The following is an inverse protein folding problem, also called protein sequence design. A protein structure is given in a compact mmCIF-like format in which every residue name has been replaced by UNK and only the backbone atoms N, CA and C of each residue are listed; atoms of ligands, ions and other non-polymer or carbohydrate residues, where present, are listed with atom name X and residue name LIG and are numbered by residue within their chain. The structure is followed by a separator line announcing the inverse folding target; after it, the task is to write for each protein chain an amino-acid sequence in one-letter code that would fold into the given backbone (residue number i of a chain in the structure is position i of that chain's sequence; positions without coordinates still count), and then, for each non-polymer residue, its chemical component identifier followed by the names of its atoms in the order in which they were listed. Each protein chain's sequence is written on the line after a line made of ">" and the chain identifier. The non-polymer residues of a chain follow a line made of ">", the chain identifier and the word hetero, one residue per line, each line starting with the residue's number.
data_IF_031423573713
#
_entry.id   IF_031423573713
#
_cell.length_a   1.000
_cell.length_b   1.000
_cell.length_c   1.000
_cell.angle_alpha   90.00
_cell.angle_beta   90.00
_cell.angle_gamma   90.00
#
_symmetry.space_group_name_H-M   'P 1'
#
loop_
_entity.id
_entity.type
_entity.pdbx_description
1 polymer ?
#
# COMPACT_ATOMS: atom_id res chain seq x y z
N UNK A 1 -13.27 9.54 -5.66
CA UNK A 1 -12.11 8.51 -5.91
C UNK A 1 -12.26 7.48 -6.37
N UNK A 2 -11.06 6.44 -7.64
CA UNK A 2 -11.80 5.61 -8.04
C UNK A 2 -11.22 3.81 -6.43
N UNK A 3 -11.57 2.92 -6.87
CA UNK A 3 -11.13 2.13 -5.59
C UNK A 3 -10.35 0.57 -6.68
N UNK A 4 -9.68 0.12 -5.90
CA UNK A 4 -9.14 -0.32 -5.97
C UNK A 4 -8.65 -1.99 -5.22
N UNK A 5 -8.75 -3.20 -5.96
CA UNK A 5 -8.69 -4.36 -4.84
C UNK A 5 -7.04 -4.41 -4.85
N UNK A 6 -6.29 -4.06 -3.58
CA UNK A 6 -5.25 -4.87 -4.31
C UNK A 6 -4.70 -6.59 -3.90
N UNK A 7 -4.03 -6.93 -4.58
CA UNK A 7 -3.95 -8.49 -4.83
C UNK A 7 -2.85 -9.08 -3.59
N UNK A 8 -2.38 -8.80 -2.84
CA UNK A 8 -1.69 -8.99 -1.35
C UNK A 8 -2.86 -9.85 -0.71
N UNK A 9 -3.88 -9.07 -0.62
CA UNK A 9 -5.31 -9.76 0.19
C UNK A 9 -5.47 -11.06 -0.38
N UNK A 10 -5.06 -11.47 -0.93
CA UNK A 10 -5.64 -13.05 -1.97
C UNK A 10 -3.61 -13.79 -2.21
N UNK A 11 -3.00 -13.70 -0.86
CA UNK A 11 -1.31 -13.86 -1.68
C UNK A 11 -1.52 -15.22 -0.47
N UNK A 12 -1.68 -15.32 0.32
CA UNK A 12 -1.93 -16.77 1.41
C UNK A 12 -0.57 -16.36 2.24
N UNK A 13 -0.34 -14.57 2.34
CA UNK A 13 0.98 -14.66 2.96
C UNK A 13 0.18 -14.83 4.78
N UNK A 14 -0.69 -14.76 5.05
CA UNK A 14 -0.80 -14.48 6.88
C UNK A 14 -1.71 -15.99 6.73
N UNK A 15 -1.51 -16.57 6.12
CA UNK A 15 -3.03 -18.05 6.11
C UNK A 15 -3.80 -17.92 5.77
N UNK A 16 -4.54 -16.89 4.90
CA UNK A 16 -5.61 -16.74 4.38
C UNK A 16 -5.47 -17.37 3.01
N UNK A 17 -6.26 -17.88 2.21
CA UNK A 17 -6.70 -18.69 1.03
C UNK A 17 -5.80 -17.72 -0.21
N UNK A 18 -5.49 -18.53 -1.22
CA UNK A 18 -4.67 -17.62 -2.28
C UNK A 18 -5.28 -18.09 -3.63
N UNK A 19 -5.36 -16.76 -4.22
CA UNK A 19 -5.65 -17.00 -5.92
C UNK A 19 -4.99 -16.60 -6.83
N UNK A 20 -4.85 -17.31 -7.75
CA UNK A 20 -3.76 -17.12 -9.14
C UNK A 20 -4.18 -15.74 -9.52
N UNK A 21 -3.14 -15.20 -10.37
CA UNK A 21 -3.03 -13.81 -10.80
C UNK A 21 -4.54 -13.89 -12.01
N UNK A 22 -4.71 -14.94 -12.48
CA UNK A 22 -5.23 -14.56 -13.92
C UNK A 22 -7.18 -14.37 -12.73
N UNK A 23 -7.41 -15.11 -11.73
CA UNK A 23 -8.72 -14.90 -10.93
C UNK A 23 -8.69 -13.38 -10.48
N UNK A 24 -7.44 -13.23 -10.34
CA UNK A 24 -7.36 -11.47 -9.47
C UNK A 24 -8.53 -10.75 -9.94
N UNK A 25 -8.17 -10.33 -11.21
CA UNK A 25 -8.69 -9.40 -12.38
C UNK A 25 -10.30 -9.59 -12.17
N UNK A 26 -11.06 -10.97 -12.31
CA UNK A 26 -12.13 -11.10 -12.44
C UNK A 26 -12.98 -11.43 -10.91
N UNK A 27 -12.38 -11.60 -10.30
CA UNK A 27 -12.47 -11.03 -8.90
C UNK A 27 -12.96 -9.65 -8.05
N UNK A 28 -11.87 -8.40 -8.66
CA UNK A 28 -12.23 -7.52 -8.33
C UNK A 28 -13.08 -6.93 -9.40
N UNK A 29 -13.81 -7.21 -10.51
CA UNK A 29 -14.71 -6.84 -11.84
C UNK A 29 -16.04 -7.48 -10.68
N UNK A 30 -16.09 -8.69 -10.45
CA UNK A 30 -17.13 -9.09 -9.33
C UNK A 30 -17.57 -8.66 -7.94
N UNK A 31 -16.80 -8.41 -7.49
CA UNK A 31 -16.59 -7.35 -6.34
C UNK A 31 -17.29 -5.68 -6.51
N UNK A 32 -16.94 -5.40 -7.39
CA UNK A 32 -17.84 -3.96 -7.88
C UNK A 32 -16.21 -2.92 -7.63
N UNK A 33 -15.08 -3.37 -7.54
CA UNK A 33 -14.02 -2.32 -7.84
C UNK A 33 -13.52 -1.63 -9.11
N UNK A 34 -13.02 -0.87 -9.46
CA UNK A 34 -12.74 0.37 -10.85
C UNK A 34 -11.29 -0.31 -11.33
N UNK A 35 -10.60 -0.94 -10.30
CA UNK A 35 -9.16 -1.09 -10.87
C UNK A 35 -8.49 -2.17 -9.88
N UNK A 36 -7.29 -2.52 -10.14
CA UNK A 36 -6.43 -3.43 -9.05
C UNK A 36 -4.80 -2.96 -8.63
N UNK A 37 -4.71 -2.85 -7.64
CA UNK A 37 -3.09 -3.41 -7.64
C UNK A 37 -2.47 -4.41 -7.17
N UNK A 38 -1.68 -4.81 -7.99
CA UNK A 38 -0.37 -5.98 -8.18
C UNK A 38 0.51 -5.58 -7.28
N UNK A 39 0.77 -6.93 -6.31
CA UNK A 39 1.93 -7.40 -5.89
C UNK A 39 2.94 -7.72 -6.66
N UNK A 40 3.83 -6.74 -6.83
CA UNK A 40 5.29 -6.88 -8.01
C UNK A 40 6.04 -8.50 -7.20
N UNK A 41 5.54 -9.36 -7.08
CA UNK A 41 6.45 -10.41 -6.54
C UNK A 41 5.14 -11.74 -6.47
N UNK A 42 6.42 -12.76 -6.34
CA UNK A 42 4.91 -14.40 -6.22
C UNK A 42 4.05 -13.93 -5.04
N UNK A 43 3.05 -14.53 -5.16
CA UNK A 43 2.39 -15.65 -6.51
C UNK A 43 1.66 -14.63 -7.38
N UNK A 44 2.07 -13.32 -7.24
CA UNK A 44 1.31 -12.62 -8.53
C UNK A 44 2.18 -11.87 -9.63
N UNK A 45 2.58 -10.42 -9.20
CA UNK A 45 2.81 -9.49 -10.42
C UNK A 45 4.70 -10.00 -10.53
N UNK A 46 5.38 -11.17 -10.19
CA UNK A 46 6.69 -11.08 -10.11
C UNK A 46 7.31 -11.14 -11.44
N UNK A 47 8.25 -10.14 -11.52
CA UNK A 47 9.15 -9.67 -12.69
C UNK A 47 9.88 -11.09 -13.20
N UNK A 48 9.83 -12.02 -12.83
CA UNK A 48 10.42 -13.22 -13.05
C UNK A 48 9.51 -14.04 -13.98
N UNK A 49 8.02 -14.05 -13.66
CA UNK A 49 6.91 -14.68 -14.27
C UNK A 49 6.18 -13.99 -14.91
N UNK A 50 6.48 -12.40 -15.29
CA UNK A 50 5.56 -11.81 -16.19
C UNK A 50 6.28 -11.67 -17.86
N UNK A 51 6.27 -12.54 -18.23
CA UNK A 51 6.55 -12.60 -20.00
C UNK A 51 6.23 -12.07 -20.46
N UNK A 52 6.39 -11.44 -21.69
CA UNK A 52 5.39 -10.45 -22.74
C UNK A 52 4.00 -10.71 -23.37
N UNK A 53 4.06 -12.22 -23.47
CA UNK A 53 2.60 -12.66 -23.74
C UNK A 53 1.85 -12.72 -22.32
N UNK A 54 2.52 -13.25 -21.03
CA UNK A 54 1.90 -12.70 -19.70
C UNK A 54 1.15 -11.55 -19.59
N UNK A 55 2.03 -10.50 -19.85
CA UNK A 55 1.80 -9.00 -19.46
C UNK A 55 0.38 -8.25 -20.46
N UNK A 56 0.77 -8.68 -21.75
CA UNK A 56 -0.44 -8.70 -22.96
C UNK A 56 -1.45 -9.57 -22.55
N UNK A 57 -1.91 -10.54 -22.40
CA UNK A 57 -2.84 -11.51 -21.86
C UNK A 57 -3.50 -10.73 -20.65
N UNK A 58 -2.70 -10.25 -19.75
CA UNK A 58 -3.30 -9.72 -18.18
C UNK A 58 -3.89 -8.85 -18.64
N UNK A 59 -3.27 -7.40 -19.55
CA UNK A 59 -3.93 -6.09 -19.84
C UNK A 59 -5.52 -6.38 -20.87
N UNK A 60 -5.04 -7.58 -21.56
CA UNK A 60 -6.54 -7.90 -22.03
C UNK A 60 -7.40 -8.08 -21.55
N UNK A 61 -6.97 -9.25 -20.06
CA UNK A 61 -8.34 -9.54 -19.34
C UNK A 61 -8.86 -8.06 -18.62
N UNK A 62 -7.76 -7.47 -18.55
CA UNK A 62 -8.45 -5.98 -17.47
C UNK A 62 -9.27 -5.44 -17.93
N UNK A 63 -8.65 -5.21 -19.85
CA UNK A 63 -9.20 -4.75 -20.64
C UNK A 63 -11.22 -4.84 -20.77
N UNK A 64 -11.11 -6.35 -20.67
CA UNK A 64 -12.75 -7.10 -20.86
C UNK A 64 -13.43 -7.16 -19.49
N UNK A 65 -12.60 -7.05 -18.34
CA UNK A 65 -13.17 -6.94 -17.01
C UNK A 65 -13.78 -5.36 -17.09
N UNK A 66 -13.36 -4.72 -17.51
CA UNK A 66 -13.57 -3.11 -17.06
C UNK A 66 -12.49 -2.59 -15.84
N UNK A 67 -11.32 -3.57 -15.81
CA UNK A 67 -10.85 -2.99 -14.61
C UNK A 67 -9.30 -2.77 -14.89
N UNK A 68 -8.95 -1.00 -14.41
CA UNK A 68 -7.80 -0.65 -14.61
C UNK A 68 -6.57 -0.83 -13.31
N UNK A 69 -5.28 -0.73 -14.02
CA UNK A 69 -4.42 -0.94 -13.34
C UNK A 69 -3.91 0.18 -12.62
N UNK A 70 -4.37 0.54 -11.04
CA UNK A 70 -4.24 1.51 -10.09
C UNK A 70 -3.11 1.62 -9.79
N UNK A 71 -2.17 0.67 -9.40
CA UNK A 71 -0.19 0.63 -8.71
C UNK A 71 -0.07 -0.81 -8.80
N UNK A 72 1.28 -0.66 -8.87
CA UNK A 72 2.31 -1.77 -8.65
C UNK A 72 2.98 -1.74 -7.48
N UNK A 73 2.60 -2.62 -6.91
CA UNK A 73 3.43 -2.62 -5.89
C UNK A 73 4.94 -3.10 -5.64
N UNK A 74 5.53 -2.15 -5.27
CA UNK A 74 7.19 -2.90 -5.11
C UNK A 74 7.15 -3.28 -3.29
N UNK A 75 7.50 -4.14 -3.18
CA UNK A 75 8.57 -4.30 -2.03
C UNK A 75 9.72 -4.62 -1.81
N UNK A 76 10.28 -3.32 -1.11
CA UNK A 76 11.62 -2.79 -1.18
C UNK A 76 12.21 -2.54 0.29
N UNK A 77 13.46 -2.37 0.42
CA UNK A 77 14.25 -2.43 1.60
C UNK A 77 15.80 -1.77 1.04
N UNK A 78 15.95 -0.19 1.05
CA UNK A 78 17.20 0.40 0.49
C UNK A 78 18.16 0.04 1.55
N UNK A 79 17.94 -0.40 2.93
CA UNK A 79 18.64 -0.76 3.84
C UNK A 79 19.62 -2.06 4.20
N UNK A 80 18.81 -2.99 3.02
CA UNK A 80 19.09 -4.68 3.42
C UNK A 80 20.95 -4.79 3.59
N UNK A 81 21.29 -3.55 2.64
CA UNK A 81 22.99 -3.65 2.75
C UNK A 81 24.14 -3.56 3.92
N UNK A 82 22.94 -3.29 5.00
CA UNK A 82 23.76 -2.51 6.58
C UNK A 82 24.53 -4.31 6.32
N UNK A 83 23.88 -5.30 6.64
CA UNK A 83 24.88 -6.73 7.18
C UNK A 83 25.72 -7.24 6.43
N UNK A 84 25.64 -6.91 4.74
CA UNK A 84 26.11 -7.33 4.40
C UNK A 84 26.90 -6.88 3.00
N UNK A 85 27.39 -5.73 3.03
CA UNK A 85 27.83 -4.81 2.49
C UNK A 85 28.84 -5.11 0.68
N UNK A 86 29.07 -6.20 1.22
CA UNK A 86 29.86 -7.00 -0.08
C UNK A 86 28.25 -7.43 -1.54
N UNK A 87 27.52 -7.67 -1.07
CA UNK A 87 26.54 -7.67 -2.26
C UNK A 87 25.94 -6.46 -1.99
N UNK A 88 25.32 -6.42 -3.73
CA UNK A 88 24.64 -5.23 -4.28
C UNK A 88 23.33 -5.11 -3.84
N UNK A 89 22.86 -5.19 -2.96
CA UNK A 89 21.50 -5.10 -2.58
C UNK A 89 20.58 -3.94 -2.69
N UNK A 90 21.31 -2.64 -2.88
CA UNK A 90 20.95 -1.14 -2.78
C UNK A 90 20.52 -1.46 -4.39
N UNK A 91 21.76 -1.55 -5.15
CA UNK A 91 21.41 -1.75 -6.57
C UNK A 91 20.63 -2.49 -7.37
N UNK A 92 20.40 -4.09 -6.49
CA UNK A 92 19.24 -4.55 -7.08
C UNK A 92 17.93 -3.86 -7.18
N UNK A 93 17.68 -3.28 -5.76
CA UNK A 93 16.70 -2.52 -5.30
C UNK A 93 15.53 -1.67 -6.54
N UNK A 94 16.75 -1.11 -6.85
CA UNK A 94 17.24 0.21 -7.58
C UNK A 94 16.36 -0.81 -9.30
N UNK A 95 17.25 -1.61 -9.53
CA UNK A 95 16.91 -2.44 -10.45
C UNK A 95 15.47 -3.13 -10.55
N UNK A 96 15.49 -3.52 -9.80
CA UNK A 96 13.75 -3.92 -9.47
C UNK A 96 12.79 -2.85 -9.46
N UNK A 97 13.17 -1.75 -8.72
CA UNK A 97 11.98 -0.56 -9.15
C UNK A 97 11.57 -0.18 -10.98
N UNK A 98 12.68 -0.11 -11.29
CA UNK A 98 12.77 0.12 -12.84
C UNK A 98 12.16 -1.06 -13.65
N UNK A 99 12.67 -1.76 -13.22
CA UNK A 99 11.97 -3.24 -14.24
C UNK A 99 10.25 -2.90 -13.81
N UNK A 100 9.70 -2.78 -12.44
CA UNK A 100 8.43 -2.72 -12.36
C UNK A 100 7.80 -1.25 -12.76
N UNK A 101 8.57 -0.53 -13.16
CA UNK A 101 8.25 0.65 -13.64
C UNK A 101 7.41 0.15 -14.94
N UNK A 102 8.48 -0.20 -15.92
CA UNK A 102 8.43 -1.01 -16.91
C UNK A 102 6.94 -1.82 -17.09
N UNK A 103 7.14 -2.54 -16.12
CA UNK A 103 6.31 -3.58 -15.86
C UNK A 103 4.23 -2.64 -15.75
N UNK A 104 4.67 -1.98 -14.82
CA UNK A 104 3.41 -1.27 -14.79
C UNK A 104 2.97 -0.36 -15.98
N UNK A 105 3.40 0.31 -16.97
CA UNK A 105 3.53 0.79 -18.29
C UNK A 105 2.79 -0.02 -19.15
N UNK A 106 3.66 -1.53 -19.36
CA UNK A 106 2.81 -2.42 -20.06
C UNK A 106 1.74 -2.56 -19.57
N UNK A 107 1.24 -2.87 -18.51
CA UNK A 107 -0.28 -2.93 -18.14
C UNK A 107 -1.26 -2.14 -17.90
N UNK A 108 -0.59 -0.75 -18.77
CA UNK A 108 -1.65 0.15 -18.76
C UNK A 108 -1.60 0.85 -17.57
N UNK A 109 -1.00 1.19 -16.34
CA UNK A 109 -0.91 1.93 -15.08
C UNK A 109 0.40 2.60 -15.37
N UNK A 110 0.35 3.76 -14.01
CA UNK A 110 1.86 4.96 -14.40
C UNK A 110 2.19 5.07 -12.89
N UNK A 111 1.56 4.09 -11.63
CA UNK A 111 2.00 3.85 -10.42
C UNK A 111 2.69 2.92 -10.11
N UNK A 112 4.40 3.17 -9.12
CA UNK A 112 4.63 2.11 -8.75
C UNK A 112 4.84 2.10 -7.21
N UNK A 113 4.26 1.70 -6.24
CA UNK A 113 4.33 2.01 -4.73
C UNK A 113 5.23 1.06 -4.10
N UNK A 114 6.46 1.79 -3.55
CA UNK A 114 7.44 1.36 -3.02
C UNK A 114 7.80 1.89 -1.47
N UNK A 115 8.36 0.99 -0.83
CA UNK A 115 9.27 0.90 0.89
C UNK A 115 10.73 1.92 0.89
N UNK A 116 10.56 2.27 2.12
CA UNK A 116 11.59 3.04 2.39
C UNK A 116 12.83 1.89 2.62
N UNK A 117 12.50 1.35 4.02
CA UNK A 117 13.71 0.41 4.56
C UNK A 117 13.62 0.56 6.25
N UNK A 118 14.41 -0.47 7.26
CA UNK A 118 14.58 -0.56 8.30
C UNK A 118 15.22 -0.23 8.83
N UNK A 119 15.51 0.35 9.64
CA UNK A 119 16.85 0.75 10.62
C UNK A 119 17.42 -0.63 11.03
N UNK A 120 18.62 -0.28 11.13
CA UNK A 120 20.04 -1.68 11.31
C UNK A 120 20.76 -0.99 12.32
N UNK A 121 20.97 -1.98 12.91
CA UNK A 121 22.28 -1.79 14.12
C UNK A 121 23.01 -1.44 13.97
N UNK A 122 23.65 -1.66 13.00
CA UNK A 122 25.18 -1.91 12.08
C UNK A 122 25.37 -0.09 11.31
N UNK A 123 24.57 0.48 11.69
CA UNK A 123 24.03 1.80 10.66
C UNK A 123 23.66 2.61 11.47
N UNK A 124 23.87 3.80 11.48
CA UNK A 124 23.96 5.16 11.77
C UNK A 124 22.28 5.67 11.23
N UNK A 125 21.48 5.88 11.99
CA UNK A 125 20.33 6.62 10.99
C UNK A 125 20.73 7.62 10.04
N UNK A 126 21.33 8.58 10.36
CA UNK A 126 21.42 9.58 9.33
C UNK A 126 22.23 8.82 7.74
N UNK A 127 23.08 7.91 8.07
CA UNK A 127 23.42 7.20 7.13
C UNK A 127 22.45 6.41 5.83
N UNK A 128 21.73 5.92 7.22
CA UNK A 128 20.85 5.01 6.53
C UNK A 128 19.71 5.95 5.59
N UNK A 129 19.15 7.48 6.18
CA UNK A 129 18.30 8.30 5.46
C UNK A 129 19.07 8.78 4.40
N UNK A 130 20.43 9.22 4.02
CA UNK A 130 20.89 9.47 2.64
C UNK A 130 21.03 8.48 1.98
N UNK A 131 21.17 7.43 2.09
CA UNK A 131 21.47 5.89 1.47
C UNK A 131 20.03 6.18 0.48
N UNK A 132 18.72 5.66 1.56
CA UNK A 132 17.92 5.56 0.95
C UNK A 132 17.05 6.80 0.37
N UNK A 133 17.00 8.14 0.57
CA UNK A 133 16.70 9.15 0.10
C UNK A 133 17.73 9.02 -1.62
N UNK A 134 18.78 8.61 -1.26
CA UNK A 134 19.66 8.59 -2.63
C UNK A 134 19.00 7.41 -3.83
N UNK A 135 19.05 6.21 -3.09
CA UNK A 135 17.97 5.25 -3.86
C UNK A 135 16.90 5.96 -4.57
N UNK A 136 16.11 6.28 -3.72
CA UNK A 136 14.70 6.41 -4.32
C UNK A 136 14.50 7.76 -5.29
N UNK A 137 15.32 8.49 -5.06
CA UNK A 137 15.45 9.74 -6.31
C UNK A 137 16.42 8.73 -7.33
N UNK A 138 17.33 8.02 -7.40
CA UNK A 138 17.57 6.81 -8.36
C UNK A 138 16.54 6.32 -9.28
N UNK A 139 15.82 5.75 -8.23
CA UNK A 139 14.25 5.14 -8.88
C UNK A 139 13.63 6.10 -9.30
N UNK A 140 12.86 7.08 -8.77
CA UNK A 140 12.22 8.05 -9.54
C UNK A 140 12.61 8.69 -10.95
N UNK A 141 13.93 8.78 -10.99
CA UNK A 141 14.80 9.14 -12.45
C UNK A 141 14.35 8.15 -13.42
N UNK A 142 15.04 7.05 -12.68
CA UNK A 142 14.78 5.78 -13.57
C UNK A 142 13.14 5.42 -14.15
N UNK A 143 12.19 5.60 -13.21
CA UNK A 143 11.02 5.55 -13.74
C UNK A 143 10.26 7.09 -14.25
N UNK A 144 10.56 8.08 -14.38
CA UNK A 144 10.66 8.83 -15.87
C UNK A 144 10.89 8.75 -16.78
N UNK A 145 12.01 8.14 -16.97
CA UNK A 145 12.13 7.27 -18.45
C UNK A 145 10.89 6.84 -18.99
N UNK A 146 10.01 5.92 -18.23
CA UNK A 146 9.04 5.71 -18.65
C UNK A 146 7.81 6.30 -18.90
N UNK A 147 7.77 6.94 -17.67
CA UNK A 147 6.46 7.76 -17.76
C UNK A 147 5.98 7.16 -16.71
N UNK A 148 6.79 6.70 -15.97
CA UNK A 148 6.19 6.28 -13.96
C UNK A 148 6.61 7.19 -12.93
N UNK A 149 5.38 6.84 -12.19
CA UNK A 149 5.27 7.70 -10.99
C UNK A 149 5.72 6.79 -9.62
N UNK A 150 6.91 7.24 -8.83
CA UNK A 150 7.22 6.39 -7.69
C UNK A 150 6.13 6.69 -6.71
N UNK A 151 5.53 6.14 -6.03
CA UNK A 151 4.87 6.48 -4.68
C UNK A 151 5.33 5.96 -3.33
N UNK A 152 5.79 6.48 -2.71
CA UNK A 152 6.31 6.24 -1.40
C UNK A 152 5.35 5.99 -0.52
N UNK A 153 5.61 4.54 0.29
CA UNK A 153 4.23 4.82 1.21
C UNK A 153 5.08 4.53 2.74
N UNK A 154 4.68 5.33 3.30
CA UNK A 154 4.64 5.66 5.10
C UNK A 154 4.94 4.63 5.59
N UNK A 155 5.57 3.45 5.20
CA UNK A 155 5.58 2.12 6.19
C UNK A 155 7.65 2.32 6.06
N UNK A 156 7.79 1.19 6.94
CA UNK A 156 8.98 0.82 7.22
C UNK A 156 9.52 2.15 8.37
N UNK A 157 10.61 1.63 9.03
CA UNK A 157 11.31 2.66 10.23
C UNK A 157 11.20 4.04 9.52
N UNK A 158 12.18 4.34 8.53
CA UNK A 158 12.61 5.47 8.09
C UNK A 158 11.56 6.31 7.62
N UNK A 159 10.44 6.25 7.43
CA UNK A 159 9.42 7.39 7.21
C UNK A 159 8.12 7.26 7.56
N UNK A 160 8.01 5.91 8.82
CA UNK A 160 6.64 5.51 9.41
C UNK A 160 6.01 6.96 9.98
N UNK A 161 6.57 7.75 10.70
CA UNK A 161 6.30 9.06 11.07
C UNK A 161 5.66 10.15 10.15
N UNK A 162 4.46 10.82 10.03
CA UNK A 162 3.87 11.59 9.10
C UNK A 162 5.33 13.03 9.01
N UNK A 163 5.21 13.56 9.79
CA UNK A 163 6.61 14.60 9.48
C UNK A 163 7.85 13.94 8.72
N UNK A 164 8.71 13.01 9.82
CA UNK A 164 9.77 12.20 8.31
C UNK A 164 9.39 12.04 7.27
N UNK A 165 8.39 11.72 6.97
CA UNK A 165 7.81 11.30 5.81
C UNK A 165 7.46 12.52 4.74
N UNK A 166 7.13 13.42 5.31
CA UNK A 166 7.27 14.63 4.55
C UNK A 166 8.52 15.80 4.60
N UNK A 167 9.36 15.10 4.99
CA UNK A 167 11.36 15.49 5.42
C UNK A 167 11.69 14.56 4.35
N UNK A 168 10.97 13.10 3.28
CA UNK A 168 11.93 11.96 3.21
C UNK A 168 11.33 12.63 1.59
N UNK A 169 10.18 12.95 1.40
CA UNK A 169 9.81 13.05 0.10
C UNK A 169 10.17 15.11 -0.27
N UNK A 170 10.37 15.92 0.64
CA UNK A 170 11.13 17.02 0.36
C UNK A 170 12.95 16.87 0.06
N UNK A 171 13.56 15.65 0.58
CA UNK A 171 14.98 15.49 0.38
C UNK A 171 15.36 14.46 -0.83
N UNK A 172 14.23 13.49 -1.38
CA UNK A 172 14.67 13.60 -3.04
C UNK A 172 14.01 13.96 -3.85
N UNK A 173 13.37 14.78 -3.59
CA UNK A 173 13.10 16.02 -4.51
C UNK A 173 12.87 16.13 -6.16
N UNK A 174 12.15 15.10 -6.40
CA UNK A 174 12.00 14.67 -7.87
C UNK A 174 10.40 14.70 -8.31
N UNK A 175 9.91 15.34 -9.22
CA UNK A 175 8.31 15.32 -9.53
C UNK A 175 7.55 14.45 -9.55
N UNK A 176 7.75 13.34 -10.22
CA UNK A 176 7.21 12.04 -10.13
C UNK A 176 7.60 11.25 -8.82
N UNK A 177 8.58 11.97 -7.77
CA UNK A 177 8.13 11.12 -6.34
C UNK A 177 7.40 11.59 -5.13
N UNK A 178 6.74 11.05 -5.91
CA UNK A 178 5.00 11.26 -4.82
C UNK A 178 4.51 10.32 -3.31
N UNK A 179 3.52 10.71 -2.94
CA UNK A 179 3.48 10.03 -1.84
C UNK A 179 2.33 8.62 -2.12
N UNK A 180 2.15 7.54 -1.37
CA UNK A 180 1.66 6.64 -1.08
C UNK A 180 0.69 6.89 0.53
N UNK A 181 0.22 7.56 0.76
CA UNK A 181 0.35 7.93 2.18
C UNK A 181 -0.89 7.04 3.07
N UNK A 182 -0.53 6.41 3.76
CA UNK A 182 -1.76 5.47 4.58
C UNK A 182 -1.81 5.62 5.99
N UNK A 183 -3.07 5.56 6.54
CA UNK A 183 -3.17 6.02 7.87
C UNK A 183 -2.91 4.82 8.93
N UNK A 184 -2.62 3.62 8.59
CA UNK A 184 -2.53 2.52 9.22
C UNK A 184 -0.93 2.60 10.33
N UNK A 185 0.18 2.95 10.03
CA UNK A 185 1.64 3.55 10.04
C UNK A 185 1.25 4.50 11.43
N UNK A 186 0.66 5.48 10.63
CA UNK A 186 0.40 6.22 12.08
C UNK A 186 -0.35 6.54 12.68
N UNK A 187 -1.40 5.79 12.56
CA UNK A 187 -2.66 4.89 13.73
C UNK A 187 -2.21 4.27 14.81
N UNK A 188 -0.86 3.51 14.47
CA UNK A 188 -0.34 2.19 15.82
C UNK A 188 0.84 3.19 16.11
N UNK A 189 1.29 4.48 15.98
CA UNK A 189 2.24 5.05 16.79
C UNK A 189 1.49 5.85 17.43
N UNK A 190 0.26 6.76 17.32
CA UNK A 190 -0.44 7.76 18.35
C UNK A 190 -0.30 9.08 17.57
N UNK A 191 0.31 9.14 16.11
CA UNK A 191 0.58 9.86 15.09
C UNK A 191 -0.89 10.87 14.33
N UNK A 192 -0.97 11.89 14.83
CA UNK A 192 -2.14 12.78 14.27
C UNK A 192 -2.15 12.35 12.90
N UNK A 193 -2.92 11.27 11.82
CA UNK A 193 -2.74 10.56 10.60
C UNK A 193 -4.00 11.39 10.02
N UNK A 194 -5.18 12.05 10.78
CA UNK A 194 -5.70 13.33 10.38
C UNK A 194 -5.34 15.01 10.25
N UNK A 195 -4.63 15.02 10.95
CA UNK A 195 -3.71 16.72 10.60
C UNK A 195 -3.09 15.72 9.42
N UNK A 196 -2.40 15.12 9.01
CA UNK A 196 -1.33 14.68 8.58
C UNK A 196 -1.65 14.66 7.05
N UNK A 197 -2.92 13.97 6.96
CA UNK A 197 -3.34 13.74 5.81
C UNK A 197 -3.71 15.16 4.73
N UNK A 198 -4.20 16.11 5.92
CA UNK A 198 -4.46 17.14 5.28
C UNK A 198 -3.47 17.92 4.61
N UNK A 199 -1.98 17.82 4.83
CA UNK A 199 -0.41 18.07 4.53
C UNK A 199 -0.23 17.45 3.52
N UNK A 200 -0.42 16.01 3.67
CA UNK A 200 0.17 15.03 2.68
C UNK A 200 -0.77 14.73 1.02
N UNK A 201 -2.37 15.42 1.32
CA UNK A 201 -2.69 14.97 0.12
C UNK A 201 -2.51 15.69 -1.18
N UNK A 202 -1.72 17.06 -1.32
CA UNK A 202 -1.32 17.30 -2.45
C UNK A 202 0.05 16.55 -3.52
N UNK A 203 0.05 15.90 -2.48
CA UNK A 203 1.56 14.83 -2.81
C UNK A 203 1.60 13.61 -2.79
N UNK A 204 -0.19 13.24 -2.67
CA UNK A 204 -0.62 11.69 -2.36
C UNK A 204 -1.16 11.77 -3.84
N UNK A 205 -0.57 10.15 -4.28
CA UNK A 205 -1.43 10.00 -5.62
C UNK A 205 -2.35 8.53 -5.33
N UNK A 206 -1.99 7.70 -4.53
CA UNK A 206 -2.52 6.14 -3.90
C UNK A 206 -2.38 6.07 -2.89
N UNK A 207 -3.40 5.67 -2.12
CA UNK A 207 -3.69 5.55 -0.62
C UNK A 207 -4.08 3.50 0.04
N UNK A 208 -3.43 2.67 0.68
CA UNK A 208 -4.62 1.59 0.61
C UNK A 208 -4.79 1.91 2.30
N UNK A 209 -5.56 0.60 2.11
CA UNK A 209 -6.62 1.03 3.65
C UNK A 209 -7.11 -0.75 3.59
N UNK A 210 -7.52 -0.92 5.14
CA UNK A 210 -8.54 -2.23 5.90
C UNK A 210 -8.06 -1.82 7.08
N UNK A 211 -9.25 -2.03 7.70
CA UNK A 211 -9.91 -1.61 9.18
C UNK A 211 -9.11 -3.13 10.00
N UNK A 212 -8.77 -2.76 11.12
CA UNK A 212 -8.19 -3.85 12.15
C UNK A 212 -8.67 -3.62 13.47
N UNK A 213 -8.57 -4.56 14.54
CA UNK A 213 -8.50 -4.02 15.94
C UNK A 213 -7.50 -4.26 16.57
N UNK A 214 -6.98 -3.45 17.88
CA UNK A 214 -6.17 -4.61 19.04
C UNK A 214 -6.26 -4.99 19.96
N UNK A 215 -5.71 -6.25 19.80
CA UNK A 215 -6.12 -7.44 20.87
C UNK A 215 -4.90 -7.03 22.01
N UNK A 216 -5.51 -6.98 23.17
CA UNK A 216 -4.12 -7.08 23.95
C UNK A 216 -3.90 -8.45 24.32
N UNK A 217 -2.44 -8.40 24.60
CA UNK A 217 -1.42 -9.49 24.83
C UNK A 217 -0.59 -9.32 25.96
N UNK A 218 -0.73 -10.58 26.90
CA UNK A 218 -0.19 -10.40 28.08
C UNK A 218 0.97 -11.84 28.70
N UNK A 219 1.78 -11.68 28.84
CA UNK A 219 3.26 -12.64 29.35
C UNK A 219 3.06 -13.12 30.79
N UNK A 220 2.61 -14.01 30.77
CA UNK A 220 3.21 -14.78 32.30
C UNK A 220 4.37 -14.43 32.79
N UNK A 221 4.36 -14.06 33.97
CA UNK A 221 5.87 -13.83 34.34
C UNK A 221 6.02 -14.81 36.15
N UNK A 222 6.42 -16.53 35.57
CA UNK A 222 6.35 -16.80 36.92
C UNK A 222 6.85 -16.56 38.23
N UNK A 223 8.32 -15.69 38.19
CA UNK A 223 9.01 -15.74 38.71
C UNK A 223 8.11 -14.32 39.96
N UNK A 224 6.98 -13.78 39.50
CA UNK A 224 6.53 -12.66 39.95
C UNK A 224 5.04 -13.25 40.08
N UNK A 225 4.50 -14.88 39.85
CA UNK A 225 3.40 -15.24 39.78
C UNK A 225 2.43 -13.53 38.82
N UNK A 226 2.53 -13.49 38.05
CA UNK A 226 1.84 -11.55 37.78
C UNK A 226 2.01 -12.07 36.17
N UNK A 227 1.40 -10.82 35.72
CA UNK A 227 1.63 -10.73 33.83
C UNK A 227 1.86 -9.60 33.88
N UNK A 228 2.97 -9.81 32.43
CA UNK A 228 3.21 -8.23 31.73
C UNK A 228 2.67 -7.73 30.84
N UNK A 229 2.37 -6.55 30.21
CA UNK A 229 1.37 -6.60 29.25
C UNK A 229 2.53 -6.66 28.25
N UNK A 230 2.21 -6.96 26.83
CA UNK A 230 3.26 -7.19 25.68
C UNK A 230 2.21 -6.08 24.63
N UNK A 231 2.71 -6.01 23.76
CA UNK A 231 2.01 -4.64 22.10
C UNK A 231 1.00 -5.59 21.78
N UNK A 232 0.07 -4.43 21.93
CA UNK A 232 -1.02 -5.58 21.42
C UNK A 232 -1.00 -6.25 20.13
N UNK A 233 -1.69 -7.53 19.53
CA UNK A 233 -1.60 -7.90 18.49
C UNK A 233 -2.72 -7.02 17.57
N UNK A 234 -2.38 -7.02 16.35
CA UNK A 234 -3.41 -6.09 15.00
C UNK A 234 -4.00 -7.47 14.29
N UNK A 235 -5.44 -7.23 14.52
CA UNK A 235 -5.88 -8.42 13.66
C UNK A 235 -6.99 -7.66 12.47
N UNK A 236 -7.38 -7.67 11.78
CA UNK A 236 -7.96 -7.44 10.01
C UNK A 236 -9.75 -7.64 10.94
N UNK A 237 -10.25 -6.58 10.16
CA UNK A 237 -11.32 -6.83 10.51
C UNK A 237 -12.46 -6.31 9.17
N UNK A 238 -13.63 -6.36 9.12
CA UNK A 238 -14.62 -5.77 8.31
C UNK A 238 -14.09 -4.30 8.01
N UNK A 239 -14.35 -3.32 7.44
CA UNK A 239 -14.29 -2.44 7.21
C UNK A 239 -15.90 -1.10 8.01
N UNK A 240 -14.87 0.13 8.71
CA UNK A 240 -15.68 0.32 9.47
C UNK A 240 -15.99 -0.23 11.30
N UNK A 241 -15.38 -1.47 11.31
CA UNK A 241 -15.43 -2.29 12.51
C UNK A 241 -14.19 -1.83 13.38
N UNK A 242 -12.97 -1.36 13.09
CA UNK A 242 -11.76 -1.11 13.50
C UNK A 242 -11.79 0.29 14.20
N UNK A 243 -10.28 0.61 14.48
CA UNK A 243 -10.36 1.60 15.37
C UNK A 243 -9.65 2.86 15.00
N UNK A 244 -9.73 2.87 13.30
CA UNK A 244 -9.00 3.88 12.57
C UNK A 244 -10.18 4.32 11.81
N UNK A 245 -10.36 6.04 12.03
CA UNK A 245 -11.37 6.70 11.43
C UNK A 245 -11.32 7.17 10.19
N UNK A 246 -10.72 6.11 9.33
CA UNK A 246 -11.07 6.03 7.52
C UNK A 246 -11.71 6.94 6.80
N UNK A 247 -13.16 6.96 7.35
CA UNK A 247 -13.86 7.94 6.88
C UNK A 247 -13.27 9.43 7.49
N UNK A 248 -13.16 10.23 7.77
CA UNK A 248 -12.49 11.09 8.79
C UNK A 248 -11.09 10.99 8.06
N UNK A 249 -9.89 10.61 7.55
CA UNK A 249 -9.08 9.91 6.73
C UNK A 249 -8.86 10.57 5.29
N UNK A 250 -9.88 9.50 4.93
CA UNK A 250 -10.50 9.45 2.98
C UNK A 250 -11.31 11.14 2.83
N UNK A 251 -11.92 11.75 3.69
CA UNK A 251 -12.18 13.04 3.89
C UNK A 251 -11.36 14.08 3.85
N UNK A 252 -10.40 13.65 4.58
CA UNK A 252 -9.38 14.84 4.95
C UNK A 252 -8.22 14.65 3.58
N UNK A 253 -8.02 13.80 3.22
CA UNK A 253 -7.57 13.66 1.88
C UNK A 253 -7.97 14.64 0.38
N UNK A 254 -9.47 14.16 0.53
CA UNK A 254 -10.11 14.68 -0.65
C UNK A 254 -10.13 16.21 -0.60
N UNK A 255 -10.62 16.77 0.38
CA UNK A 255 -10.88 18.11 0.82
C UNK A 255 -9.47 18.86 0.73
N UNK A 256 -8.54 18.23 0.46
CA UNK A 256 -7.31 18.76 0.89
C UNK A 256 -6.38 18.08 -0.88
N UNK A 257 -7.24 18.12 -2.16
CA UNK A 257 -6.87 17.90 -3.32
C UNK A 257 -6.54 16.27 -3.83
N UNK A 258 -7.32 15.40 -3.00
CA UNK A 258 -6.19 13.60 -3.40
C UNK A 258 -7.72 13.79 -4.39
N UNK A 259 -7.02 13.36 -5.77
CA UNK A 259 -8.25 12.70 -6.44
C UNK A 259 -8.23 11.16 -6.97
N UNK A 260 -6.62 10.69 -6.17
CA UNK A 260 -6.44 9.34 -6.60
C UNK A 260 -7.53 8.18 -6.60
N UNK A 261 -6.42 6.81 -6.00
CA UNK A 261 -7.01 5.53 -5.61
C UNK A 261 -7.00 4.89 -4.72
N UNK A 262 -7.97 4.43 -3.92
CA UNK A 262 -8.09 3.62 -3.02
C UNK A 262 -7.71 2.77 -3.12
N UNK A 263 -6.98 1.58 -2.65
CA UNK A 263 -6.91 0.10 -2.50
C UNK A 263 -7.17 -0.32 -1.19
N UNK A 264 -8.10 -1.52 -1.39
CA UNK A 264 -8.41 -2.61 -0.56
C UNK A 264 -6.52 -3.29 0.12
N UNK A 265 -6.21 -2.92 0.99
CA UNK A 265 -4.95 -3.96 1.18
C UNK A 265 -5.01 -4.88 2.89
N UNK A 266 -5.56 -5.77 2.63
CA UNK A 266 -5.70 -6.56 3.91
C UNK A 266 -4.22 -7.47 4.33
N UNK A 267 -4.14 -6.87 5.54
CA UNK A 267 -2.24 -7.35 5.47
C UNK A 267 -2.25 -7.54 7.11
N UNK A 268 -2.89 -8.77 7.59
CA UNK A 268 -2.76 -9.19 8.59
C UNK A 268 -4.22 -10.70 8.79
N UNK A 269 -3.96 -11.60 9.91
CA UNK A 269 -4.54 -12.61 10.20
C UNK A 269 -6.23 -11.95 10.24
N UNK A 270 -7.29 -12.38 9.58
CA UNK A 270 -8.54 -11.90 9.61
C UNK A 270 -8.89 -12.38 10.71
N UNK A 271 -10.15 -12.17 11.74
CA UNK A 271 -10.73 -12.02 13.00
C UNK A 271 -11.49 -13.21 12.45
N UNK A 272 -12.40 -13.42 11.70
CA UNK A 272 -13.59 -13.94 11.07
C UNK A 272 -13.27 -15.69 10.34
N UNK A 273 -11.73 -15.89 10.29
CA UNK A 273 -11.13 -16.75 9.65
C UNK A 273 -10.71 -16.51 8.35
N UNK A 274 -10.13 -17.59 7.76
CA UNK A 274 -9.27 -17.24 6.23
C UNK A 274 -9.29 -17.78 5.02
N UNK A 275 -10.63 -18.31 4.85
CA UNK A 275 -10.93 -18.73 3.62
C UNK A 275 -11.54 -17.71 2.87
N UNK A 276 -12.03 -18.03 1.54
CA UNK A 276 -11.81 -17.42 0.34
C UNK A 276 -13.40 -16.91 0.47
N UNK A 277 -14.11 -16.89 1.03
CA UNK A 277 -15.74 -16.79 1.11
C UNK A 277 -15.45 -15.16 2.53
N UNK A 278 -14.69 -15.52 3.38
CA UNK A 278 -14.51 -14.13 4.29
C UNK A 278 -13.42 -12.97 3.62
N UNK A 279 -12.53 -13.46 2.84
CA UNK A 279 -11.69 -12.74 2.12
C UNK A 279 -12.91 -12.11 1.11
N UNK A 280 -13.93 -12.24 0.84
CA UNK A 280 -14.41 -11.50 -0.09
C UNK A 280 -15.46 -11.12 0.65
N UNK A 281 -16.09 -11.51 1.51
CA UNK A 281 -17.04 -10.79 2.28
C UNK A 281 -16.33 -9.51 3.05
N UNK A 282 -15.02 -9.44 3.55
CA UNK A 282 -14.08 -7.86 3.82
C UNK A 282 -13.98 -7.24 2.62
N UNK A 283 -13.64 -7.79 1.70
CA UNK A 283 -13.05 -6.87 -0.03
C UNK A 283 -14.53 -6.40 -0.52
N UNK A 284 -15.51 -7.05 0.10
CA UNK A 284 -17.15 -6.60 -0.10
C UNK A 284 -17.59 -5.13 0.84
N UNK A 285 -17.08 -5.41 1.87
CA UNK A 285 -17.90 -4.20 2.88
C UNK A 285 -16.74 -3.12 3.20
N UNK A 286 -15.56 -3.14 2.35
CA UNK A 286 -14.57 -1.94 1.76
C UNK A 286 -15.50 -0.97 0.76
N UNK A 287 -15.93 -2.23 -0.37
CA UNK A 287 -16.62 -1.46 -1.86
C UNK A 287 -17.84 -0.68 -1.29
N UNK A 288 -18.63 -1.53 -0.47
CA UNK A 288 -19.62 -0.65 0.18
C UNK A 288 -19.72 0.51 1.09
N UNK A 289 -18.59 0.17 1.39
CA UNK A 289 -18.09 1.68 2.35
C UNK A 289 -17.62 2.82 1.40
N UNK A 290 -17.20 2.76 0.34
CA UNK A 290 -16.39 3.10 -0.35
C UNK A 290 -17.57 3.93 -1.18
N UNK A 291 -18.91 3.26 -1.30
CA UNK A 291 -19.56 3.75 -2.64
C UNK A 291 -20.42 4.71 -1.40
N UNK A 292 -20.81 3.98 -0.45
CA UNK A 292 -21.65 4.97 1.03
C UNK A 292 -21.24 6.25 1.20
N UNK A 293 -19.54 6.24 1.30
CA UNK A 293 -19.47 7.30 1.84
C UNK A 293 -18.77 8.70 1.00
N UNK A 294 -18.43 7.69 -0.38
CA UNK A 294 -17.54 8.56 -1.69
C UNK A 294 -18.12 8.41 -2.74
N UNK A 295 -18.91 7.96 -3.00
CA UNK A 295 -19.73 7.57 -4.51
C UNK A 295 -19.28 8.66 -5.61
N UNK A 296 -18.67 8.03 -6.42
CA UNK A 296 -17.48 8.93 -7.55
C UNK A 296 -18.93 9.26 -8.53
N UNK A 297 -19.36 10.98 -8.35
CA UNK A 297 -20.57 11.66 -9.50
C UNK A 297 -19.62 11.48 -10.60
N UNK A 298 -19.96 10.84 -12.05
CA UNK A 298 -19.80 10.65 -13.23
C UNK A 298 -20.00 11.95 -13.82
N UNK A 299 -20.33 12.95 -13.29
CA UNK A 299 -20.81 14.30 -13.78
C UNK A 299 -20.05 15.16 -12.93
N UNK A 300 -18.57 15.12 -13.36
CA UNK A 300 -17.37 16.24 -12.92
C UNK A 300 -17.57 16.96 -11.83
N UNK A 301 -17.75 16.48 -10.61
CA UNK A 301 -17.42 16.76 -9.23
C UNK A 301 -17.71 15.77 -8.13
N UNK A 302 -16.71 16.08 -6.80
CA UNK A 302 -17.41 15.49 -5.93
C UNK A 302 -18.58 16.07 -5.03
N UNK A 303 -19.69 14.56 -5.02
CA UNK A 303 -20.86 15.33 -4.09
C UNK A 303 -20.44 14.76 -3.13
N UNK A 304 -20.08 15.37 -1.92
CA UNK A 304 -20.67 14.65 -0.67
C UNK A 304 -22.07 14.65 -0.48
N UNK A 305 -22.68 13.58 -0.29
CA UNK A 305 -24.35 13.09 -0.05
C UNK A 305 -23.97 13.71 2.06
N UNK A 306 -24.63 14.73 2.35
CA UNK A 306 -24.66 15.53 3.35
C UNK A 306 -25.85 14.52 3.89
N UNK A 307 -26.10 13.07 4.56
CA UNK A 307 -26.78 12.47 5.21
C UNK A 307 -26.65 13.50 6.58
N UNK A 308 -28.00 14.39 7.15
CA UNK A 308 -28.38 15.11 8.13
C UNK A 308 -28.81 13.97 9.50
#
# INVERSE_FOLDING_TARGET
>A
MKTALHSISYSGSWGQAKLPLEEIVQRASTLGYDGIMLAGKRPHASLLDMTPEVRSELRSRMTDAKIEMSCLAGYTNFTADAEHAEVPHREMQIHYVTELSRLAVDLGGTIVRIFTGYEQPLRPYSKAWDLTVSAVKECARRAADVGAIIAVQNHHDLAAHSDAFLMFLKAVDESNCRAAFDAWSPALQSDDYLTAAKKLAPQTVHTTIADYVRVPRFRYQPELVNYRRDEDYIQAVPMGEGFIDYRGFLKALCDHGFDGCVAYEMCSPLRDGNSLEVLDQYARKFAEFMKAHFAYSRSGGYSLHAMK
#
